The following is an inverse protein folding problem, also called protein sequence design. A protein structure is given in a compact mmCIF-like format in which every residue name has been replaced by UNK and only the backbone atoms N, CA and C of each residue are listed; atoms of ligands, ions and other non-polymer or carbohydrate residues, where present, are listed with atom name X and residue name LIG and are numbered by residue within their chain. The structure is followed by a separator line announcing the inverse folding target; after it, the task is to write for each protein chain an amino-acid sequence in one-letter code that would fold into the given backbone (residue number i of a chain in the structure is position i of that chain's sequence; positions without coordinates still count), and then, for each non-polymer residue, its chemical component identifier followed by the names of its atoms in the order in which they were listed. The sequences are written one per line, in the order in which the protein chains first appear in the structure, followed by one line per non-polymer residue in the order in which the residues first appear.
data_IF_799296917754
#
_entry.id   IF_799296917754
#
_cell.length_a   1.000
_cell.length_b   1.000
_cell.length_c   1.000
_cell.angle_alpha   90.00
_cell.angle_beta   90.00
_cell.angle_gamma   90.00
#
_symmetry.space_group_name_H-M   'P 1'
#
loop_
_entity.id
_entity.type
_entity.pdbx_description
1 polymer ?
#
# COMPACT_ATOMS: atom_id res chain seq x y z
N UNK A 1 28.90 -2.35 -32.14
CA UNK A 1 28.02 -1.47 -30.95
C UNK A 1 27.03 -0.76 -31.23
N UNK A 2 25.68 -1.33 -30.29
CA UNK A 2 24.27 -0.82 -30.71
C UNK A 2 24.55 0.67 -30.39
N UNK A 3 24.03 1.76 -30.92
CA UNK A 3 23.92 3.28 -30.92
C UNK A 3 22.59 3.26 -30.13
N UNK A 4 22.16 3.52 -28.74
CA UNK A 4 20.55 3.63 -28.64
C UNK A 4 20.46 5.29 -28.75
N UNK A 5 19.43 5.61 -29.43
CA UNK A 5 18.77 6.70 -29.88
C UNK A 5 18.64 7.38 -28.37
N UNK A 6 18.56 8.71 -28.16
CA UNK A 6 18.17 9.58 -26.95
C UNK A 6 16.79 9.67 -27.01
N UNK A 7 16.20 9.02 -27.91
CA UNK A 7 14.29 9.13 -27.93
C UNK A 7 13.60 7.53 -27.47
N UNK A 8 14.63 6.66 -27.32
CA UNK A 8 14.22 4.98 -27.18
C UNK A 8 14.45 5.55 -25.77
N UNK A 9 15.73 6.21 -25.34
CA UNK A 9 15.99 6.35 -23.56
C UNK A 9 15.13 7.30 -22.90
N UNK A 10 14.29 8.53 -23.30
CA UNK A 10 13.67 8.96 -22.96
C UNK A 10 11.76 8.38 -22.51
N UNK A 11 11.55 7.59 -23.80
CA UNK A 11 10.57 6.31 -23.79
C UNK A 11 10.31 5.68 -22.61
N UNK A 12 11.62 5.02 -22.16
CA UNK A 12 12.37 4.26 -20.98
C UNK A 12 11.93 4.69 -19.88
N UNK A 13 12.58 5.69 -19.83
CA UNK A 13 12.72 6.77 -18.68
C UNK A 13 11.20 7.34 -18.04
N UNK A 14 10.85 7.49 -19.06
CA UNK A 14 8.94 8.23 -18.80
C UNK A 14 8.02 7.14 -18.07
N UNK A 15 8.36 5.50 -18.84
CA UNK A 15 7.62 4.44 -18.37
C UNK A 15 8.30 4.70 -16.43
N UNK A 16 9.26 4.89 -16.14
CA UNK A 16 9.31 4.51 -14.43
C UNK A 16 8.66 5.33 -14.06
N UNK A 17 8.29 6.52 -13.88
CA UNK A 17 7.67 7.60 -13.25
C UNK A 17 6.36 7.37 -13.02
N UNK A 18 5.61 6.52 -13.70
CA UNK A 18 4.57 6.04 -13.17
C UNK A 18 4.44 4.69 -12.51
N UNK A 19 5.52 4.61 -11.57
CA UNK A 19 5.42 3.38 -10.80
C UNK A 19 5.67 3.72 -9.40
N UNK A 20 3.89 3.20 -9.27
CA UNK A 20 3.61 3.77 -7.99
C UNK A 20 4.10 2.97 -6.61
N UNK A 21 4.42 3.77 -5.79
CA UNK A 21 5.10 3.66 -4.48
C UNK A 21 3.87 2.31 -3.49
N UNK A 22 5.24 1.32 -3.68
CA UNK A 22 5.10 0.18 -3.05
C UNK A 22 4.54 0.55 -1.21
N UNK A 23 3.46 0.63 -1.49
CA UNK A 23 2.83 0.53 -0.02
C UNK A 23 2.63 -0.84 0.72
N UNK A 24 3.19 -0.84 2.15
CA UNK A 24 2.75 -2.41 2.62
C UNK A 24 1.81 -2.55 2.95
N UNK A 25 1.28 -3.40 2.00
CA UNK A 25 -0.57 -3.54 1.99
C UNK A 25 -0.84 -4.38 3.44
N UNK A 26 -1.26 -3.79 3.99
CA UNK A 26 -1.53 -4.63 5.24
C UNK A 26 -3.32 -5.16 5.16
N UNK A 27 -2.96 -6.72 5.70
CA UNK A 27 -3.93 -7.19 5.38
C UNK A 27 -4.65 -8.16 6.92
N UNK A 28 -5.85 -7.66 6.51
CA UNK A 28 -6.29 -8.12 7.90
C UNK A 28 -6.67 -10.11 7.76
N UNK A 29 -6.87 -10.05 8.91
CA UNK A 29 -7.09 -11.50 9.58
C UNK A 29 -8.66 -12.16 9.48
N UNK A 30 -9.39 -11.39 9.50
CA UNK A 30 -10.95 -11.06 9.66
C UNK A 30 -11.72 -9.92 9.24
N UNK A 31 -12.89 -10.04 9.42
CA UNK A 31 -14.10 -8.79 9.03
C UNK A 31 -14.00 -7.93 10.36
N UNK A 32 -13.54 -7.81 11.40
CA UNK A 32 -13.72 -6.83 11.94
C UNK A 32 -13.26 -5.65 12.01
N UNK A 33 -12.09 -5.54 11.64
CA UNK A 33 -10.80 -4.45 11.03
C UNK A 33 -10.73 -4.27 9.71
N UNK A 34 -10.82 -2.91 8.80
CA UNK A 34 -10.73 -2.64 7.42
C UNK A 34 -10.21 -2.16 6.99
N UNK A 35 -9.49 -2.18 6.16
CA UNK A 35 -8.46 -1.15 5.44
C UNK A 35 -8.75 -0.85 4.15
N UNK A 36 -8.70 0.44 4.17
CA UNK A 36 -9.19 1.47 2.82
C UNK A 36 -7.39 2.20 2.00
N UNK A 37 -7.37 2.59 1.19
CA UNK A 37 -6.77 3.30 1.30
C UNK A 37 -6.78 5.09 0.39
N UNK A 38 -6.47 6.02 0.79
CA UNK A 38 -6.37 6.91 0.03
C UNK A 38 -5.44 8.16 -0.01
N UNK A 39 -5.42 8.40 -1.18
CA UNK A 39 -4.14 9.21 -1.74
C UNK A 39 -2.94 8.49 -1.33
N UNK A 40 -2.78 6.70 -1.51
CA UNK A 40 -1.63 6.61 -1.30
C UNK A 40 -2.03 6.08 0.27
N UNK A 41 -2.62 6.64 1.49
CA UNK A 41 -2.56 6.34 3.04
C UNK A 41 -3.29 5.26 2.98
N UNK A 42 -2.64 4.60 3.39
CA UNK A 42 -3.30 3.32 4.28
C UNK A 42 -4.51 3.48 5.32
N UNK A 43 -6.38 3.43 5.47
CA UNK A 43 -6.65 3.62 6.85
C UNK A 43 -7.10 2.54 7.07
N UNK A 44 -7.15 2.66 8.58
CA UNK A 44 -7.29 1.46 9.42
C UNK A 44 -8.94 1.64 9.86
N UNK A 45 -9.97 1.56 9.44
CA UNK A 45 -11.11 1.52 10.21
C UNK A 45 -11.07 0.18 11.51
N UNK A 46 -10.97 0.41 12.46
CA UNK A 46 -10.59 -0.74 13.78
C UNK A 46 -11.92 -1.20 14.38
N UNK A 47 -11.62 -2.31 15.13
CA UNK A 47 -12.74 -3.07 15.62
C UNK A 47 -13.48 -1.75 16.23
N UNK A 48 -14.97 -2.39 17.32
CA UNK A 48 -15.53 -1.82 17.80
C UNK A 48 -14.41 -1.77 19.58
N UNK A 49 -14.04 -1.17 20.33
CA UNK A 49 -13.75 -1.20 21.72
C UNK A 49 -14.94 -2.62 22.47
N UNK A 50 -14.10 -3.22 23.18
CA UNK A 50 -14.53 -4.12 24.17
C UNK A 50 -14.82 -3.34 25.71
N UNK A 51 -15.81 -4.17 26.69
CA UNK A 51 -15.85 -3.73 27.27
C UNK A 51 -14.69 -2.94 28.44
N UNK A 52 -13.46 -3.43 28.22
CA UNK A 52 -12.46 -2.90 29.05
C UNK A 52 -12.08 -1.29 28.17
N UNK A 53 -12.41 -1.22 27.49
CA UNK A 53 -11.81 -0.32 25.77
C UNK A 53 -11.16 -0.22 25.05
N UNK A 54 -10.95 -2.14 24.88
CA UNK A 54 -9.61 -2.61 24.31
C UNK A 54 -10.19 -2.60 22.66
N UNK A 55 -9.37 -1.98 21.54
CA UNK A 55 -10.12 -2.78 20.26
C UNK A 55 -8.67 -3.74 19.71
N UNK A 56 -9.29 -4.46 19.50
CA UNK A 56 -8.57 -6.15 19.19
C UNK A 56 -8.56 -6.07 17.77
N UNK A 57 -7.47 -5.50 16.97
CA UNK A 57 -7.50 -5.82 15.68
C UNK A 57 -6.54 -7.06 15.31
N UNK A 58 -6.82 -7.82 14.26
CA UNK A 58 -5.66 -9.06 13.95
C UNK A 58 -5.36 -8.48 12.38
N UNK A 59 -4.11 -8.85 12.11
CA UNK A 59 -3.58 -8.68 10.85
C UNK A 59 -2.69 -9.70 10.25
N UNK A 60 -2.86 -10.52 9.55
CA UNK A 60 -1.96 -11.43 8.55
C UNK A 60 -0.86 -10.95 8.17
N UNK A 61 -0.77 -9.33 7.81
CA UNK A 61 0.15 -8.41 7.68
C UNK A 61 0.17 -7.05 7.96
N UNK A 62 1.47 -6.90 8.69
CA UNK A 62 0.95 -5.78 9.28
C UNK A 62 2.86 -5.06 9.42
N UNK A 63 3.02 -3.87 8.72
CA UNK A 63 4.59 -3.28 8.33
C UNK A 63 4.31 -1.37 8.94
N UNK A 64 4.96 -1.35 10.02
CA UNK A 64 5.09 -0.18 10.70
C UNK A 64 6.54 0.27 9.87
#
# INVERSE_FOLDING_TARGET
MQKFSLSKIAIGLSACYLTQFSYADIQTSNSNTQVTRQKGVEIVNIAAPNQSGLSHNKYNKFRG
#
